data_IF_791572880131
#
_entry.id   IF_791572880131
#
_cell.length_a   1.000
_cell.length_b   1.000
_cell.length_c   1.000
_cell.angle_alpha   90.00
_cell.angle_beta   90.00
_cell.angle_gamma   90.00
#
_symmetry.space_group_name_H-M   'P 1'
#
loop_
_entity.id
_entity.type
_entity.pdbx_description
1 polymer ?
#
# COMPACT_ATOMS: atom_id res chain seq x y z
N UNK A 1 -2.95 12.54 -30.08
CA UNK A 1 -2.32 12.10 -28.31
C UNK A 1 -3.90 11.11 -27.67
N UNK A 2 -3.47 9.48 -27.88
CA UNK A 2 -4.43 9.31 -27.32
C UNK A 2 -4.83 9.25 -25.84
N UNK A 3 -5.72 9.58 -25.21
CA UNK A 3 -5.80 9.69 -24.03
C UNK A 3 -5.64 8.72 -23.31
N UNK A 4 -4.61 9.11 -21.74
CA UNK A 4 -4.30 8.27 -20.42
C UNK A 4 -5.74 8.26 -19.83
N UNK A 5 -6.33 6.52 -19.82
CA UNK A 5 -7.61 6.68 -19.03
C UNK A 5 -7.64 6.18 -17.85
N UNK A 6 -7.41 7.20 -17.14
CA UNK A 6 -7.23 7.12 -15.42
C UNK A 6 -7.94 5.96 -15.15
N UNK A 7 -7.21 4.47 -15.31
CA UNK A 7 -8.16 2.91 -14.64
C UNK A 7 -7.77 3.65 -12.95
N UNK A 8 -8.59 2.53 -12.19
CA UNK A 8 -8.85 3.08 -11.01
C UNK A 8 -8.10 2.86 -10.40
N UNK A 9 -7.59 3.37 -9.29
CA UNK A 9 -6.18 3.60 -8.76
C UNK A 9 -5.96 1.72 -7.94
N UNK A 10 -6.54 1.28 -7.63
CA UNK A 10 -6.80 -0.22 -7.04
C UNK A 10 -6.27 -1.44 -8.31
N UNK A 11 -6.73 -1.16 -9.46
CA UNK A 11 -6.51 -1.67 -10.63
C UNK A 11 -4.73 -1.82 -10.55
N UNK A 12 -3.89 -1.14 -10.95
CA UNK A 12 -2.61 -0.82 -10.67
C UNK A 12 -1.96 -1.79 -9.78
N UNK A 13 -1.85 -1.72 -8.73
CA UNK A 13 -1.38 -3.31 -7.80
C UNK A 13 -1.70 -4.70 -8.46
N UNK A 14 -2.89 -4.60 -9.06
CA UNK A 14 -3.12 -5.87 -9.57
C UNK A 14 -2.60 -6.02 -10.79
N UNK A 15 -2.24 -5.01 -11.68
CA UNK A 15 -1.73 -5.10 -13.11
C UNK A 15 0.09 -5.72 -12.40
N UNK A 16 0.46 -4.48 -11.55
CA UNK A 16 1.87 -4.71 -11.15
C UNK A 16 2.44 -6.01 -10.95
N UNK A 17 1.04 -6.78 -10.32
CA UNK A 17 1.51 -8.13 -9.90
C UNK A 17 1.38 -9.11 -10.97
N UNK A 18 0.45 -8.69 -12.04
CA UNK A 18 0.48 -9.80 -13.23
C UNK A 18 1.64 -9.59 -13.83
N UNK A 19 2.00 -8.08 -14.39
CA UNK A 19 2.95 -8.24 -14.85
C UNK A 19 4.64 -8.63 -14.04
N UNK A 20 4.35 -8.50 -12.65
CA UNK A 20 6.08 -9.41 -12.14
C UNK A 20 6.07 -10.73 -12.05
N UNK A 21 4.24 -11.10 -12.23
CA UNK A 21 4.30 -12.90 -12.64
C UNK A 21 4.66 -13.10 -13.85
N UNK A 22 4.64 -12.38 -15.16
CA UNK A 22 4.77 -12.32 -16.31
C UNK A 22 6.07 -12.38 -16.65
N UNK A 23 6.86 -11.37 -15.88
CA UNK A 23 8.41 -11.24 -16.18
C UNK A 23 9.15 -12.08 -14.92
N UNK A 24 8.86 -13.17 -14.06
CA UNK A 24 9.30 -14.46 -13.43
C UNK A 24 9.00 -15.67 -14.63
N UNK A 25 7.75 -15.67 -15.29
CA UNK A 25 8.07 -17.08 -16.21
C UNK A 25 8.78 -16.73 -17.35
N UNK A 26 9.10 -15.54 -17.77
CA UNK A 26 9.97 -15.21 -18.66
C UNK A 26 11.55 -15.47 -18.07
N UNK A 27 11.71 -14.74 -16.59
CA UNK A 27 13.03 -15.36 -16.02
C UNK A 27 13.27 -16.98 -16.06
N UNK A 28 12.22 -17.56 -15.70
CA UNK A 28 12.23 -19.15 -15.70
C UNK A 28 12.77 -19.76 -16.23
N UNK A 29 12.57 -19.25 -18.40
CA UNK A 29 13.49 -19.72 -19.46
C UNK A 29 14.85 -20.07 -19.21
N UNK A 30 15.71 -19.01 -18.50
CA UNK A 30 16.87 -18.54 -18.25
C UNK A 30 17.24 -18.60 -16.71
N UNK A 31 16.77 -19.77 -15.98
CA UNK A 31 17.13 -19.79 -14.52
C UNK A 31 18.48 -19.94 -14.20
N UNK A 32 19.63 -20.04 -14.71
CA UNK A 32 20.81 -19.75 -14.65
C UNK A 32 21.62 -19.16 -14.50
N UNK A 33 21.06 -17.76 -15.16
CA UNK A 33 21.46 -16.32 -15.64
C UNK A 33 20.59 -15.65 -13.88
N UNK A 34 21.81 -14.96 -13.64
CA UNK A 34 20.96 -13.93 -12.48
C UNK A 34 20.48 -12.72 -12.88
N UNK A 35 19.32 -12.60 -12.35
CA UNK A 35 18.81 -12.01 -12.52
C UNK A 35 18.18 -11.00 -11.24
N UNK A 36 17.89 -9.55 -11.60
CA UNK A 36 16.98 -8.47 -11.02
C UNK A 36 15.65 -7.67 -11.14
N UNK A 37 14.88 -8.27 -10.31
CA UNK A 37 13.56 -7.46 -10.47
C UNK A 37 13.21 -6.75 -8.93
N UNK A 38 12.70 -5.52 -9.45
CA UNK A 38 12.25 -4.48 -8.78
C UNK A 38 10.54 -4.52 -8.98
N UNK A 39 9.97 -4.60 -7.66
CA UNK A 39 8.05 -4.56 -8.55
C UNK A 39 8.08 -3.95 -6.95
N UNK A 40 7.24 -2.58 -7.24
CA UNK A 40 6.73 -1.84 -6.81
C UNK A 40 5.40 -1.71 -6.41
N UNK A 41 4.91 -2.17 -5.23
CA UNK A 41 3.11 -1.80 -4.77
C UNK A 41 3.50 0.00 -4.54
N UNK A 42 2.30 0.22 -4.79
CA UNK A 42 1.47 1.54 -4.66
C UNK A 42 1.18 2.11 -3.10
N UNK A 43 0.25 0.64 -2.54
CA UNK A 43 -0.69 0.74 -1.84
C UNK A 43 0.00 0.37 -0.31
N UNK A 44 0.27 1.24 0.81
CA UNK A 44 -0.92 1.57 1.30
C UNK A 44 -1.31 2.97 0.75
N UNK A 45 -0.23 3.99 -0.21
CA UNK A 45 -0.24 4.98 -0.22
C UNK A 45 -2.07 5.76 -1.20
N UNK A 46 -2.38 6.57 -0.58
CA UNK A 46 -3.10 7.65 -0.94
C UNK A 46 -3.84 7.31 -2.03
N UNK A 47 -4.90 7.70 -2.66
CA UNK A 47 -6.35 7.66 -2.01
C UNK A 47 -6.57 5.92 -1.54
N UNK A 48 -6.77 5.71 -0.20
CA UNK A 48 -7.12 4.66 0.30
C UNK A 48 -8.19 3.54 -0.89
N UNK A 49 -7.78 3.14 -1.43
CA UNK A 49 -8.61 2.19 -2.57
C UNK A 49 -8.48 0.47 -2.38
N UNK A 50 -9.03 -0.14 -1.90
CA UNK A 50 -8.76 -1.76 -2.00
C UNK A 50 -10.18 -2.04 -2.37
N UNK A 51 -9.96 -3.27 -2.56
CA UNK A 51 -11.75 -4.06 -2.94
C UNK A 51 -11.99 -4.46 -0.97
N UNK A 52 -13.61 -4.32 -1.38
CA UNK A 52 -14.69 -4.46 -0.48
C UNK A 52 -14.27 -5.51 0.53
N UNK A 53 -13.88 -6.73 0.09
CA UNK A 53 -13.33 -8.03 1.01
C UNK A 53 -12.31 -7.61 1.93
N UNK A 54 -11.49 -6.53 1.94
CA UNK A 54 -9.94 -6.46 2.79
C UNK A 54 -10.59 -5.14 3.99
N UNK A 55 -11.31 -4.70 3.35
CA UNK A 55 -12.39 -3.65 4.21
C UNK A 55 -12.91 -4.45 5.05
N UNK A 56 -13.51 -5.29 4.73
CA UNK A 56 -14.63 -6.39 6.19
C UNK A 56 -13.62 -7.21 7.17
N UNK A 57 -12.28 -7.18 7.01
CA UNK A 57 -11.53 -8.27 7.14
C UNK A 57 -11.25 -6.76 8.84
N UNK A 58 -11.30 -5.67 8.69
CA UNK A 58 -11.06 -4.65 9.94
C UNK A 58 -12.41 -3.45 10.00
N UNK A 59 -13.21 -4.26 11.08
CA UNK A 59 -14.45 -3.74 11.44
C UNK A 59 -13.73 -2.40 12.17
N UNK A 60 -14.59 -1.27 12.15
CA UNK A 60 -14.05 0.07 12.85
C UNK A 60 -14.10 -0.34 14.08
N UNK A 61 -14.61 -0.79 15.07
CA UNK A 61 -14.65 -1.18 16.31
C UNK A 61 -13.49 -1.77 16.61
N UNK A 62 -12.09 -2.55 16.04
CA UNK A 62 -11.20 -3.00 16.46
C UNK A 62 -10.22 -2.39 16.37
N UNK A 63 -10.47 -1.44 15.55
CA UNK A 63 -9.48 -0.54 15.71
C UNK A 63 -8.93 0.97 16.91
N UNK A 64 -8.52 0.85 17.44
CA UNK A 64 -7.74 1.75 18.69
C UNK A 64 -7.27 3.01 18.38
N UNK A 65 -7.47 3.83 18.60
CA UNK A 65 -7.26 5.36 18.51
C UNK A 65 -5.47 5.69 18.93
N UNK A 66 -4.91 6.18 18.13
CA UNK A 66 -3.36 6.29 18.65
C UNK A 66 -3.14 7.38 19.97
N UNK A 67 -3.15 7.07 20.98
CA UNK A 67 -2.71 8.40 22.53
C UNK A 67 -1.91 9.59 21.58
N UNK A 68 -1.14 9.35 20.87
CA UNK A 68 -0.55 10.78 20.47
C UNK A 68 -1.35 11.41 19.54
N UNK A 69 -2.47 11.67 19.45
CA UNK A 69 -3.66 12.30 18.16
C UNK A 69 -3.32 14.47 18.14
N UNK A 70 -2.46 14.20 19.31
CA UNK A 70 -1.90 16.01 19.55
C UNK A 70 -0.77 15.92 19.48
N UNK A 71 -0.37 17.23 18.97
CA UNK A 71 1.13 17.72 18.63
C UNK A 71 1.46 17.81 19.94
N UNK A 72 2.83 17.18 20.86
CA UNK A 72 3.26 17.60 22.34
C UNK A 72 3.47 19.43 22.39
N UNK A 73 2.84 19.57 23.56
CA UNK A 73 3.08 20.91 23.91
C UNK A 73 4.67 21.58 24.28
N UNK A 74 5.52 20.60 24.07
CA UNK A 74 6.93 21.00 23.85
C UNK A 74 7.58 20.64 22.56
N UNK A 75 6.96 20.37 22.02
CA UNK A 75 7.29 20.46 20.02
C UNK A 75 7.33 21.67 19.54
N UNK A 76 8.40 22.20 18.99
CA UNK A 76 8.76 23.40 18.32
C UNK A 76 7.33 23.19 16.69
N UNK A 77 7.40 24.33 16.30
CA UNK A 77 6.01 24.69 15.34
C UNK A 77 6.51 23.94 13.96
N UNK A 78 7.66 24.31 13.99
CA UNK A 78 8.69 23.85 12.66
C UNK A 78 8.51 22.21 12.45
N UNK A 79 8.73 22.00 13.81
CA UNK A 79 8.36 19.89 13.35
C UNK A 79 6.62 19.64 13.52
N UNK A 80 5.44 20.26 13.30
CA UNK A 80 4.48 20.33 12.73
C UNK A 80 4.24 20.19 11.27
N UNK A 81 3.65 18.85 11.23
CA UNK A 81 3.62 18.40 9.81
C UNK A 81 1.84 18.83 9.39
N UNK A 82 1.88 19.53 8.52
CA UNK A 82 0.07 20.02 8.20
C UNK A 82 -0.90 18.68 7.10
N UNK A 83 0.02 17.76 7.08
CA UNK A 83 -1.21 16.76 6.24
C UNK A 83 -1.48 17.46 4.96
N UNK A 84 -0.17 17.73 4.24
CA UNK A 84 -1.40 18.81 3.36
C UNK A 84 -1.67 17.46 2.14
N UNK A 85 -1.54 16.57 1.67
CA UNK A 85 -2.10 15.28 0.68
C UNK A 85 -3.38 15.12 1.37
N UNK A 86 -3.19 14.56 2.50
CA UNK A 86 -4.68 13.88 3.52
C UNK A 86 -5.86 15.34 3.11
N UNK A 87 -5.09 16.61 3.71
CA UNK A 87 -5.99 17.42 3.71
C UNK A 87 -6.50 18.20 1.82
N UNK A 88 -6.30 17.40 1.04
CA UNK A 88 -6.44 17.62 -0.46
C UNK A 88 -7.98 17.33 -0.35
N UNK A 89 -8.75 15.79 0.00
CA UNK A 89 -9.64 15.67 -0.05
C UNK A 89 -10.80 16.02 0.51
N UNK A 90 -11.60 16.08 -0.48
CA UNK A 90 -12.97 16.55 -0.05
C UNK A 90 -13.68 16.87 1.44
N UNK A 91 -13.59 15.54 2.28
CA UNK A 91 -14.16 14.72 3.07
C UNK A 91 -13.12 15.18 4.75
N UNK A 92 -11.94 15.56 4.37
CA UNK A 92 -10.87 16.01 5.56
C UNK A 92 -11.16 17.65 5.51
N UNK A 93 -11.30 18.06 6.89
CA UNK A 93 -11.15 19.84 7.37
C UNK A 93 -9.53 19.62 6.85
N UNK A 94 -9.62 21.71 6.23
CA UNK A 94 -8.62 21.74 5.86
C UNK A 94 -7.64 22.66 7.10
N UNK A 95 -8.29 22.66 8.10
CA UNK A 95 -7.84 23.19 9.41
C UNK A 95 -7.83 22.24 10.59
N UNK A 96 -7.16 22.03 11.86
CA UNK A 96 -7.60 21.62 12.80
C UNK A 96 -7.97 20.14 12.94
N UNK A 97 -8.36 19.68 14.31
CA UNK A 97 -8.08 18.45 14.46
C UNK A 97 -8.97 17.57 13.65
N UNK A 98 -8.88 16.10 13.14
CA UNK A 98 -9.71 15.09 12.57
C UNK A 98 -10.70 14.00 14.07
N UNK A 99 -12.11 14.31 13.25
CA UNK A 99 -12.76 13.55 15.14
C UNK A 99 -12.12 11.77 14.55
N UNK A 100 -12.26 12.07 15.67
CA UNK A 100 -12.03 10.66 16.01
C UNK A 100 -12.74 8.85 15.50
N UNK A 101 -14.20 9.27 14.50
CA UNK A 101 -14.29 8.69 13.87
C UNK A 101 -14.13 8.38 12.40
N UNK A 102 -13.62 9.79 12.33
CA UNK A 102 -12.79 9.99 10.74
C UNK A 102 -11.39 9.09 11.00
N UNK A 103 -10.77 9.35 11.78
CA UNK A 103 -9.36 8.90 12.17
C UNK A 103 -9.46 7.27 12.24
N UNK A 104 -10.49 6.52 12.63
CA UNK A 104 -11.05 5.07 13.36
C UNK A 104 -10.69 4.89 11.33
N UNK A 105 -11.99 5.30 10.44
CA UNK A 105 -12.50 4.94 9.52
C UNK A 105 -10.75 5.02 8.28
N UNK A 106 -10.09 6.23 8.52
CA UNK A 106 -8.86 6.58 8.16
C UNK A 106 -7.84 5.32 8.33
N UNK A 107 -7.84 4.85 9.50
CA UNK A 107 -7.00 3.66 9.88
C UNK A 107 -7.62 2.46 8.93
N UNK A 108 -8.58 1.94 9.26
CA UNK A 108 -9.21 0.79 8.49
C UNK A 108 -8.84 0.62 6.94
N UNK A 109 -9.11 2.43 6.69
CA UNK A 109 -8.57 2.31 5.09
C UNK A 109 -7.33 1.57 4.86
N UNK A 110 -6.53 2.20 5.52
CA UNK A 110 -5.31 1.93 5.63
C UNK A 110 -4.62 0.66 5.64
N UNK A 111 -5.33 0.14 6.63
CA UNK A 111 -5.03 -1.58 6.82
C UNK A 111 -5.94 -2.37 6.06
N UNK A 112 -6.81 -1.85 5.20
CA UNK A 112 -7.53 -2.59 4.30
C UNK A 112 -6.26 -2.42 2.81
N UNK A 113 -6.05 -1.48 3.05
CA UNK A 113 -4.91 -1.10 1.51
C UNK A 113 -3.81 -2.33 1.68
N UNK A 114 -3.05 -2.09 3.27
CA UNK A 114 -1.97 -3.12 3.80
C UNK A 114 -2.14 -4.72 3.35
N UNK A 115 -3.29 -4.76 3.50
CA UNK A 115 -4.00 -6.36 3.53
C UNK A 115 -4.12 -6.78 2.24
N UNK A 116 -4.66 -5.82 1.60
CA UNK A 116 -4.29 -5.90 -0.02
C UNK A 116 -3.04 -6.09 -0.74
N UNK A 117 -2.40 -5.30 -0.59
CA UNK A 117 -0.75 -5.30 -0.99
C UNK A 117 0.11 -6.51 -0.39
N UNK A 118 -0.59 -7.20 0.47
CA UNK A 118 0.18 -8.27 1.46
C UNK A 118 -0.72 -9.47 0.34
N UNK A 119 -1.74 -9.76 0.47
CA UNK A 119 -2.20 -10.55 -1.05
C UNK A 119 -1.68 -10.14 -2.22
N UNK A 120 -1.11 -9.29 -2.92
CA UNK A 120 -0.62 -9.15 -3.80
C UNK A 120 1.04 -9.64 -3.72
N UNK A 121 1.76 -9.08 -2.89
CA UNK A 121 2.93 -10.04 -2.55
C UNK A 121 2.66 -11.51 -2.74
N UNK A 122 1.95 -12.29 -1.39
CA UNK A 122 1.88 -13.67 -1.62
C UNK A 122 1.18 -14.35 -3.19
N UNK A 123 1.10 -13.50 -3.77
CA UNK A 123 0.78 -14.24 -5.47
C UNK A 123 2.40 -14.07 -6.21
N UNK A 124 2.91 -13.09 -5.80
CA UNK A 124 4.28 -12.91 -6.63
C UNK A 124 4.97 -13.92 -5.84
N UNK A 125 5.59 -14.09 -4.79
CA UNK A 125 6.27 -15.45 -4.01
C UNK A 125 5.62 -16.65 -4.41
N UNK A 126 4.03 -16.60 -4.19
CA UNK A 126 3.40 -18.12 -4.51
C UNK A 126 4.21 -18.18 -6.21
N UNK A 127 3.93 -17.64 -6.95
CA UNK A 127 4.37 -17.68 -8.55
C UNK A 127 6.25 -18.19 -8.36
N UNK A 128 7.22 -17.30 -7.97
CA UNK A 128 8.44 -17.43 -7.33
C UNK A 128 8.92 -18.85 -7.01
N UNK A 129 7.46 -19.22 -5.85
CA UNK A 129 7.95 -21.33 -5.33
C UNK A 129 7.49 -21.89 -6.29
N UNK A 130 6.04 -21.40 -7.47
CA UNK A 130 5.88 -22.50 -8.32
C UNK A 130 6.69 -22.90 -9.57
N UNK A 131 7.42 -21.59 -9.66
CA UNK A 131 8.50 -21.90 -10.59
C UNK A 131 10.01 -22.63 -9.94
N UNK A 132 9.84 -22.96 -9.03
CA UNK A 132 11.56 -23.58 -8.35
C UNK A 132 12.52 -22.20 -8.23
N UNK A 133 12.08 -21.03 -8.80
CA UNK A 133 13.01 -19.86 -8.56
C UNK A 133 13.21 -19.53 -6.91
N UNK A 134 12.54 -19.99 -5.95
CA UNK A 134 12.66 -19.53 -4.75
C UNK A 134 13.64 -19.88 -3.94
N UNK A 135 14.26 -20.68 -3.93
CA UNK A 135 15.49 -21.43 -3.42
C UNK A 135 16.53 -20.68 -3.44
N UNK A 136 16.90 -19.88 -4.79
CA UNK A 136 18.24 -19.67 -5.47
C UNK A 136 17.82 -17.52 -5.36
N UNK A 137 16.42 -17.37 -4.97
CA UNK A 137 16.35 -15.67 -5.14
C UNK A 137 16.37 -15.15 -3.74
N UNK A 138 17.17 -13.68 -3.54
CA UNK A 138 17.35 -13.00 -2.17
C UNK A 138 15.84 -12.22 -2.73
N UNK A 139 15.40 -12.20 -1.45
CA UNK A 139 14.13 -11.44 -1.51
C UNK A 139 14.42 -10.41 -0.56
N UNK A 140 14.07 -9.00 -0.98
CA UNK A 140 13.97 -7.91 0.07
C UNK A 140 12.91 -6.99 0.00
N UNK A 141 12.11 -6.62 0.79
CA UNK A 141 10.86 -6.42 1.25
C UNK A 141 11.32 -5.12 2.34
N UNK A 142 10.98 -3.77 1.83
CA UNK A 142 10.51 -2.63 2.21
C UNK A 142 9.50 -1.45 1.89
N UNK A 143 9.92 -0.85 2.83
CA UNK A 143 8.98 0.53 2.24
C UNK A 143 10.01 1.77 2.34
N UNK A 144 9.12 2.87 1.48
CA UNK A 144 10.31 3.50 0.76
C UNK A 144 10.23 4.85 2.13
N UNK A 145 8.95 5.25 2.70
CA UNK A 145 8.71 5.52 4.00
C UNK A 145 7.57 5.36 4.98
N UNK A 146 7.45 5.83 5.93
CA UNK A 146 5.94 5.67 6.88
C UNK A 146 5.46 7.07 7.05
#
# INVERSE_FOLDING_TARGET
MQGITRQPLHQRSTQITAQAIEELQVLAKTADDPYFLAVKFIKPHLPFTAPKKYWDLYPKESVKLPGNCLISKNASKEANYGWGELRNYSDIPKKGPITDDKVRRLICCDYACVGYTDAKVGKVLNELDRLGLKENTIIVLWGDHG
#
